data_IF_556310421120
#
_entry.id   IF_556310421120
#
_cell.length_a   1.000
_cell.length_b   1.000
_cell.length_c   1.000
_cell.angle_alpha   90.00
_cell.angle_beta   90.00
_cell.angle_gamma   90.00
#
_symmetry.space_group_name_H-M   'P 1'
#
loop_
_entity.id
_entity.type
_entity.pdbx_description
1 polymer ?
#
# COMPACT_ATOMS: atom_id res chain seq x y z
N UNK A 1 0.87 10.25 -9.74
CA UNK A 1 -0.56 9.71 -9.29
C UNK A 1 -1.62 10.36 -9.09
N UNK A 2 -2.19 10.20 -9.99
CA UNK A 2 -3.95 11.14 -9.72
C UNK A 2 -4.60 10.43 -8.42
N UNK A 3 -5.58 11.68 -7.88
CA UNK A 3 -6.47 11.14 -7.05
C UNK A 3 -7.72 10.46 -7.27
N UNK A 4 -7.93 10.17 -8.79
CA UNK A 4 -9.17 9.22 -8.97
C UNK A 4 -8.50 7.61 -9.09
N UNK A 5 -7.14 7.53 -9.55
CA UNK A 5 -6.67 6.06 -9.50
C UNK A 5 -7.21 5.40 -7.67
N UNK A 6 -7.18 6.10 -6.83
CA UNK A 6 -7.71 5.41 -5.65
C UNK A 6 -9.17 5.41 -5.48
N UNK A 7 -9.68 6.40 -5.74
CA UNK A 7 -11.33 6.53 -6.49
C UNK A 7 -12.00 5.14 -6.63
N UNK A 8 -11.18 4.74 -8.02
CA UNK A 8 -11.79 3.64 -8.50
C UNK A 8 -11.32 2.45 -8.12
N UNK A 9 -10.52 2.27 -7.34
CA UNK A 9 -9.82 1.26 -6.49
C UNK A 9 -11.04 0.64 -5.14
N UNK A 10 -11.25 1.83 -4.52
CA UNK A 10 -12.53 1.45 -3.95
C UNK A 10 -13.67 1.34 -3.79
N UNK A 11 -14.28 1.82 -5.21
CA UNK A 11 -15.42 1.50 -5.63
C UNK A 11 -15.23 -0.36 -6.14
N UNK A 12 -14.25 -0.32 -6.69
CA UNK A 12 -14.54 -1.44 -7.38
C UNK A 12 -14.15 -3.07 -5.98
N UNK A 13 -13.85 -2.48 -4.82
CA UNK A 13 -12.98 -3.43 -4.01
C UNK A 13 -14.49 -3.61 -2.88
N UNK A 14 -15.09 -2.58 -3.08
CA UNK A 14 -16.46 -2.94 -1.77
C UNK A 14 -17.85 -2.69 -2.12
N UNK A 15 -17.98 -2.26 -3.37
CA UNK A 15 -19.70 -2.50 -3.90
C UNK A 15 -20.08 -3.14 -4.66
N UNK A 16 -19.29 -4.17 -5.36
CA UNK A 16 -20.49 -5.01 -6.20
C UNK A 16 -20.45 -6.58 -5.67
N UNK A 17 -21.49 -7.14 -6.35
CA UNK A 17 -21.97 -8.08 -5.64
C UNK A 17 -21.09 -9.76 -6.24
N UNK A 18 -20.74 -10.33 -5.89
CA UNK A 18 -20.07 -11.49 -6.43
C UNK A 18 -20.29 -12.70 -7.22
N UNK A 19 -20.23 -12.25 -8.83
CA UNK A 19 -20.16 -13.68 -9.38
C UNK A 19 -18.36 -14.16 -9.84
N UNK A 20 -18.51 -15.23 -10.72
CA UNK A 20 -16.89 -15.53 -10.74
C UNK A 20 -15.94 -14.46 -12.07
N UNK A 21 -16.82 -13.40 -12.72
CA UNK A 21 -15.86 -12.40 -13.05
C UNK A 21 -15.48 -11.80 -12.22
N UNK A 22 -16.54 -11.34 -10.78
CA UNK A 22 -15.78 -10.65 -9.71
C UNK A 22 -14.40 -11.10 -8.92
N UNK A 23 -14.48 -12.18 -9.07
CA UNK A 23 -12.70 -13.03 -8.59
C UNK A 23 -11.73 -12.14 -9.47
N UNK A 24 -12.01 -12.19 -10.50
CA UNK A 24 -10.70 -12.01 -11.81
C UNK A 24 -11.13 -10.33 -11.30
N UNK A 25 -12.38 -9.39 -11.70
CA UNK A 25 -11.59 -8.32 -11.06
C UNK A 25 -11.32 -7.50 -9.70
N UNK A 26 -11.18 -8.62 -8.37
CA UNK A 26 -10.56 -8.57 -7.34
C UNK A 26 -9.35 -8.33 -7.48
N UNK A 27 -8.46 -9.36 -8.54
CA UNK A 27 -7.03 -9.48 -8.98
C UNK A 27 -6.53 -8.29 -9.13
N UNK A 28 -7.48 -7.51 -9.79
CA UNK A 28 -6.59 -5.84 -10.88
C UNK A 28 -6.20 -4.98 -9.74
N UNK A 29 -7.33 -4.94 -9.01
CA UNK A 29 -6.77 -3.80 -7.77
C UNK A 29 -5.90 -4.67 -7.34
N UNK A 30 -5.67 -5.79 -6.33
CA UNK A 30 -4.61 -6.16 -5.70
C UNK A 30 -3.60 -6.29 -6.12
N UNK A 31 -3.81 -6.47 -7.34
CA UNK A 31 -2.54 -6.36 -8.33
C UNK A 31 -1.51 -5.29 -8.45
N UNK A 32 -2.76 -3.57 -8.77
CA UNK A 32 -2.39 -2.20 -8.85
C UNK A 32 -1.97 -1.81 -7.72
N UNK A 33 -2.87 -2.43 -6.37
CA UNK A 33 -2.05 -2.09 -5.26
C UNK A 33 -0.45 -2.59 -4.89
N UNK A 34 -0.01 -3.99 -4.89
CA UNK A 34 0.77 -4.49 -4.89
C UNK A 34 2.01 -3.96 -6.01
N UNK A 35 1.81 -3.40 -7.00
CA UNK A 35 2.64 -3.03 -7.57
C UNK A 35 2.59 -1.36 -7.14
N UNK A 36 1.91 -0.08 -6.71
CA UNK A 36 1.26 0.42 -5.62
C UNK A 36 2.80 0.68 -4.23
N UNK A 37 3.30 -0.14 -4.14
CA UNK A 37 2.76 -0.72 -2.63
C UNK A 37 5.47 -1.23 -3.28
N UNK A 38 5.22 -1.97 -4.25
CA UNK A 38 6.24 -1.91 -5.00
C UNK A 38 7.15 -1.20 -5.49
N UNK A 39 6.66 -0.04 -6.18
CA UNK A 39 6.91 1.25 -6.58
C UNK A 39 7.35 2.07 -5.37
N UNK A 40 6.96 2.33 -4.15
CA UNK A 40 7.13 3.05 -3.25
C UNK A 40 8.21 2.51 -2.33
N UNK A 41 8.52 1.37 -2.23
CA UNK A 41 9.99 0.60 -1.85
C UNK A 41 10.68 0.57 -3.04
N UNK A 42 10.77 1.04 -4.29
CA UNK A 42 12.13 0.95 -5.29
C UNK A 42 12.39 1.84 -4.81
N UNK A 43 14.00 1.67 -4.79
CA UNK A 43 14.98 2.45 -5.00
C UNK A 43 14.72 3.74 -6.76
N UNK A 44 14.82 4.87 -6.36
CA UNK A 44 14.63 6.25 -7.39
C UNK A 44 16.07 6.29 -7.98
N UNK A 45 16.61 5.93 -8.99
CA UNK A 45 17.98 6.21 -9.71
C UNK A 45 17.89 7.81 -9.50
N UNK A 46 18.37 8.80 -8.64
CA UNK A 46 18.90 9.79 -8.57
C UNK A 46 20.22 10.33 -8.48
N UNK A 47 20.71 10.07 -8.93
CA UNK A 47 22.12 11.07 -9.46
C UNK A 47 23.49 10.33 -8.46
N UNK A 48 24.34 10.12 -9.30
CA UNK A 48 25.49 9.28 -8.60
C UNK A 48 26.62 10.36 -7.63
N UNK A 49 25.56 11.51 -6.88
CA UNK A 49 26.79 12.34 -6.26
C UNK A 49 25.80 12.27 -4.36
N UNK A 50 24.62 11.76 -4.79
CA UNK A 50 23.88 11.76 -2.67
C UNK A 50 24.05 10.65 -2.43
N UNK A 51 24.30 10.71 -0.82
CA UNK A 51 24.90 9.40 -0.25
C UNK A 51 23.59 8.92 0.38
N UNK A 52 22.33 9.13 -0.18
CA UNK A 52 21.10 8.56 0.45
C UNK A 52 20.34 8.53 -0.81
N UNK A 53 20.45 6.78 -0.88
CA UNK A 53 19.40 6.06 -2.16
C UNK A 53 17.88 6.62 -1.59
N UNK A 54 17.33 6.81 -2.28
CA UNK A 54 15.78 7.44 -1.96
C UNK A 54 14.86 6.05 -2.41
N UNK A 55 13.91 6.43 -1.56
CA UNK A 55 12.82 5.48 -1.95
C UNK A 55 11.79 6.06 -2.56
N UNK A 56 10.66 5.13 -3.47
CA UNK A 56 9.49 5.95 -4.81
C UNK A 56 8.58 6.77 -3.18
N UNK A 57 8.61 6.62 -2.37
CA UNK A 57 7.34 6.81 -1.48
C UNK A 57 8.09 8.05 -0.91
N UNK A 58 8.96 8.33 -0.76
CA UNK A 58 9.71 9.55 -0.07
C UNK A 58 9.11 10.92 -1.23
N UNK A 59 8.75 10.43 -2.41
CA UNK A 59 8.26 11.71 -3.31
C UNK A 59 6.92 11.59 -3.08
N UNK A 60 6.21 11.06 -1.94
CA UNK A 60 4.60 10.66 -1.87
C UNK A 60 4.51 11.88 -1.02
N UNK A 61 2.99 12.59 -0.75
CA UNK A 61 2.46 13.16 0.23
C UNK A 61 2.07 12.34 1.49
N UNK A 62 1.79 13.24 2.59
CA UNK A 62 1.62 12.48 3.78
C UNK A 62 0.03 11.99 3.78
N UNK A 63 -0.35 12.39 2.54
CA UNK A 63 -2.38 11.86 2.57
C UNK A 63 -2.33 10.65 1.37
N UNK A 64 -1.05 10.94 0.74
CA UNK A 64 -0.85 9.43 -0.31
C UNK A 64 -0.49 8.22 0.72
N UNK A 65 0.38 8.47 1.38
CA UNK A 65 0.83 7.53 2.29
C UNK A 65 -0.39 6.90 3.64
N UNK A 66 -1.09 7.95 4.35
CA UNK A 66 -2.58 7.54 4.59
C UNK A 66 -3.57 6.79 3.67
N UNK A 67 -3.65 7.35 2.38
CA UNK A 67 -4.41 6.10 1.70
C UNK A 67 -3.94 5.46 1.64
N UNK A 68 -2.32 5.01 1.50
CA UNK A 68 -1.80 3.48 1.13
C UNK A 68 -1.87 2.57 2.11
N UNK A 69 -1.52 3.30 3.37
CA UNK A 69 -1.97 2.40 4.36
C UNK A 69 -3.45 2.40 5.00
N UNK A 70 -4.16 3.07 4.56
CA UNK A 70 -5.32 3.11 5.01
C UNK A 70 -6.12 1.76 3.98
N UNK A 71 -5.86 1.67 3.05
CA UNK A 71 -6.26 0.45 1.99
C UNK A 71 -5.83 -1.08 2.04
N UNK A 72 -4.17 -0.74 3.00
CA UNK A 72 -3.63 -1.86 2.84
C UNK A 72 -3.97 -2.50 4.65
N UNK A 73 -4.56 -1.71 5.49
CA UNK A 73 -5.33 -2.02 6.71
C UNK A 73 -6.73 -2.86 6.23
N UNK A 74 -7.21 -1.90 5.35
CA UNK A 74 -8.76 -2.93 4.81
C UNK A 74 -8.87 -3.99 4.42
N UNK A 75 -7.51 -4.32 3.36
CA UNK A 75 -6.99 -5.55 2.71
C UNK A 75 -6.83 -6.86 3.66
N UNK A 76 -5.78 -5.96 4.67
CA UNK A 76 -5.77 -6.95 5.96
C UNK A 76 -6.87 -7.67 6.53
N UNK A 77 -7.73 -6.68 6.86
CA UNK A 77 -8.97 -6.91 7.76
C UNK A 77 -9.79 -7.40 6.94
N UNK A 78 -9.97 -7.39 5.72
CA UNK A 78 -11.21 -8.33 5.07
C UNK A 78 -10.53 -9.62 5.19
N UNK A 79 -9.08 -9.74 5.07
CA UNK A 79 -8.33 -11.09 4.16
C UNK A 79 -8.32 -12.30 5.84
N UNK A 80 -8.53 -11.21 6.95
CA UNK A 80 -8.14 -12.04 8.35
C UNK A 80 -9.61 -12.94 8.32
N UNK A 81 -10.69 -13.03 7.75
CA UNK A 81 -11.87 -13.81 7.60
C UNK A 81 -11.50 -15.28 7.11
N UNK A 82 -10.81 -15.23 5.92
CA UNK A 82 -10.16 -16.38 4.93
C UNK A 82 -9.52 -17.40 6.04
N UNK A 83 -9.74 -18.56 5.33
CA UNK A 83 -8.65 -19.75 6.01
C UNK A 83 -7.21 -19.89 5.28
N UNK A 84 -6.46 -20.15 5.24
CA UNK A 84 -5.20 -19.83 5.20
C UNK A 84 -4.89 -20.93 3.74
N UNK A 85 -5.94 -21.74 4.06
CA UNK A 85 -6.20 -22.23 2.55
C UNK A 85 -6.63 -22.04 1.71
N UNK A 86 -7.37 -20.93 1.87
CA UNK A 86 -8.27 -19.82 1.39
C UNK A 86 -7.63 -18.62 0.67
N UNK A 87 -6.33 -18.44 1.55
CA UNK A 87 -5.89 -17.23 0.98
C UNK A 87 -5.36 -16.92 -0.40
N UNK A 88 -5.56 -16.35 -1.29
CA UNK A 88 -5.40 -16.13 -3.07
C UNK A 88 -4.37 -15.54 -2.54
N UNK A 89 -2.95 -16.48 -3.43
CA UNK A 89 -1.53 -15.67 -3.52
C UNK A 89 -1.19 -14.57 -3.58
N UNK A 90 -2.41 -13.67 -4.17
CA UNK A 90 -2.07 -12.23 -4.91
C UNK A 90 -2.40 -11.56 -3.41
N UNK A 91 -3.49 -11.89 -2.50
CA UNK A 91 -3.71 -11.54 -1.24
C UNK A 91 -2.46 -11.61 -0.24
N UNK A 92 -1.57 -12.56 -0.29
CA UNK A 92 -0.39 -12.77 0.35
C UNK A 92 0.71 -11.78 -0.14
N UNK A 93 1.04 -11.90 -1.42
CA UNK A 93 1.81 -10.78 -1.80
C UNK A 93 1.81 -9.46 -1.98
N UNK A 94 0.14 -8.98 -1.76
CA UNK A 94 -0.43 -8.08 -0.98
C UNK A 94 0.37 -7.64 0.53
N UNK A 95 -0.01 -8.09 1.44
CA UNK A 95 0.52 -8.25 2.71
C UNK A 95 1.75 -8.07 2.98
N UNK A 96 2.61 -8.62 2.22
CA UNK A 96 4.07 -8.95 2.41
C UNK A 96 4.83 -8.00 1.79
N UNK A 97 3.95 -7.61 0.70
CA UNK A 97 4.76 -6.31 0.41
C UNK A 97 4.52 -4.82 1.11
N UNK A 98 3.02 -5.06 2.13
CA UNK A 98 2.54 -3.79 2.96
C UNK A 98 3.63 -3.91 4.35
N UNK A 99 3.99 -5.00 4.57
CA UNK A 99 4.97 -4.79 5.69
C UNK A 99 6.18 -4.51 5.32
N UNK A 100 6.88 -5.02 4.07
CA UNK A 100 8.27 -4.13 3.43
C UNK A 100 7.83 -2.91 3.46
N UNK A 101 7.17 -1.88 2.58
CA UNK A 101 6.64 -0.48 2.95
C UNK A 101 6.71 0.23 4.01
N UNK A 102 5.92 -0.98 5.39
CA UNK A 102 5.58 -0.16 6.66
C UNK A 102 7.02 -0.05 7.33
N UNK A 103 7.91 -1.22 7.24
CA UNK A 103 9.41 -1.16 7.26
C UNK A 103 10.19 -0.05 7.14
N UNK A 104 10.29 0.13 6.12
CA UNK A 104 10.84 1.35 4.68
C UNK A 104 10.34 2.67 5.09
N UNK A 105 9.00 2.87 5.43
CA UNK A 105 8.69 3.93 5.94
C UNK A 105 9.36 4.33 7.45
N UNK A 106 8.98 3.51 7.96
CA UNK A 106 9.60 3.86 9.56
C UNK A 106 10.90 3.84 9.80
N UNK A 107 12.08 2.96 8.80
CA UNK A 107 13.31 3.44 8.46
C UNK A 107 13.75 5.17 7.84
N UNK A 108 12.95 5.62 7.06
CA UNK A 108 13.02 6.51 6.18
C UNK A 108 12.50 8.01 7.08
N UNK A 109 11.02 7.54 7.51
CA UNK A 109 10.54 8.69 8.64
C UNK A 109 11.22 9.24 9.57
N UNK A 110 11.43 10.51 9.27
CA UNK A 110 11.69 11.41 10.02
C UNK A 110 10.78 12.02 11.38
N UNK A 111 10.84 10.87 12.25
CA UNK A 111 9.99 11.38 13.17
C UNK A 111 9.86 12.43 13.91
N UNK A 112 10.12 13.69 13.75
CA UNK A 112 9.47 15.06 13.58
C UNK A 112 8.55 14.90 15.14
N UNK A 113 8.98 14.61 16.34
CA UNK A 113 8.32 13.75 17.22
C UNK A 113 8.53 15.06 18.81
N UNK A 114 8.41 16.30 18.31
CA UNK A 114 8.29 17.40 19.16
C UNK A 114 7.05 17.69 19.60
N UNK A 115 6.00 16.66 19.98
CA UNK A 115 4.49 16.95 20.09
C UNK A 115 4.21 15.70 21.34
N UNK A 116 4.86 15.66 22.39
CA UNK A 116 4.41 15.48 23.60
C UNK A 116 4.09 16.88 24.85
N UNK A 117 3.99 17.40 24.25
CA UNK A 117 3.12 18.54 25.01
C UNK A 117 1.94 18.18 25.55
N UNK A 118 1.84 17.28 26.64
CA UNK A 118 0.52 16.68 27.72
C UNK A 118 0.73 17.81 28.43
N UNK A 119 -0.58 18.75 28.35
CA UNK A 119 -0.67 20.19 29.00
C UNK A 119 -1.78 19.90 29.26
#
# INVERSE_FOLDING_TARGET
MEADDLSVLHKSLFEDKLSATDLFLQKLPLQRFYWILKRGVSLIDDDANNSERKLGFQLWTDSQIKSVVSLGIAIVSSSRSLSVEQAEPTVVAVVHQLVEFAVCYLEKAEFSGNDFSIQ
#
